data_IF_389748791056
#
_entry.id   IF_389748791056
#
_cell.length_a   1.000
_cell.length_b   1.000
_cell.length_c   1.000
_cell.angle_alpha   90.00
_cell.angle_beta   90.00
_cell.angle_gamma   90.00
#
_symmetry.space_group_name_H-M   'P 1'
#
loop_
_entity.id
_entity.type
_entity.pdbx_description
1 polymer ?
#
# COMPACT_ATOMS: atom_id res chain seq x y z
N UNK A 1 -2.51 -1.85 7.78
CA UNK A 1 -1.48 -0.81 6.89
C UNK A 1 -2.70 -0.87 5.79
N UNK A 2 -2.52 0.14 5.30
CA UNK A 2 -3.20 0.43 3.87
C UNK A 2 -1.88 0.66 2.58
N UNK A 3 -1.73 -0.38 1.89
CA UNK A 3 -0.38 -0.12 0.34
C UNK A 3 -0.32 0.60 0.27
N UNK A 4 0.62 1.62 -0.38
CA UNK A 4 0.56 2.63 -1.69
C UNK A 4 -0.03 2.37 -3.18
N UNK A 5 -0.93 3.21 -3.63
CA UNK A 5 -0.78 3.23 -5.13
C UNK A 5 -1.90 3.34 -5.28
N UNK A 6 -3.18 3.55 -4.77
CA UNK A 6 -4.09 4.12 -4.82
C UNK A 6 -5.08 4.48 -3.11
N UNK A 7 -5.39 5.75 -3.36
CA UNK A 7 -5.87 6.43 -2.00
C UNK A 7 -7.27 6.11 -1.90
N UNK A 8 -8.03 5.46 -2.44
CA UNK A 8 -9.46 5.35 -2.73
C UNK A 8 -9.71 3.66 -1.97
N UNK A 9 -8.17 2.88 -0.91
CA UNK A 9 -8.28 2.11 -0.47
C UNK A 9 -8.44 2.31 1.00
N UNK A 10 -8.19 3.47 1.61
CA UNK A 10 -8.77 4.56 2.47
C UNK A 10 -10.30 3.89 2.83
N UNK A 11 -10.87 3.95 2.40
CA UNK A 11 -12.37 3.35 1.90
C UNK A 11 -12.07 2.10 2.91
N UNK A 12 -11.89 1.33 2.29
CA UNK A 12 -11.73 -0.33 3.57
C UNK A 12 -11.17 -0.19 4.49
N UNK A 13 -9.95 0.48 4.53
CA UNK A 13 -9.43 0.92 5.92
C UNK A 13 -10.30 1.70 6.39
N UNK A 14 -11.17 2.16 6.65
CA UNK A 14 -11.81 3.14 7.57
C UNK A 14 -12.70 2.21 8.22
N UNK A 15 -13.77 0.84 7.25
CA UNK A 15 -14.34 0.46 7.24
C UNK A 15 -14.16 -0.70 8.45
N UNK A 16 -12.73 -1.25 8.36
CA UNK A 16 -12.06 -2.16 9.09
C UNK A 16 -11.82 -1.70 10.31
N UNK A 17 -11.58 -0.42 10.68
CA UNK A 17 -11.62 0.38 11.25
C UNK A 17 -12.82 0.72 12.10
N UNK A 18 -13.64 0.85 11.71
CA UNK A 18 -15.05 1.06 12.01
C UNK A 18 -15.75 -0.30 12.60
N UNK A 19 -15.45 -1.30 12.29
CA UNK A 19 -15.48 -2.71 12.72
C UNK A 19 -14.91 -2.86 13.91
N UNK A 20 -13.98 -2.14 14.37
CA UNK A 20 -13.02 -3.03 15.52
C UNK A 20 -11.77 -3.11 15.32
N UNK A 21 -11.54 -4.07 14.04
CA UNK A 21 -10.79 -4.91 13.47
C UNK A 21 -9.29 -3.91 14.03
N UNK A 22 -8.67 -3.14 13.74
CA UNK A 22 -7.84 -2.61 13.70
C UNK A 22 -7.64 -1.22 14.18
N UNK A 23 -7.55 -0.96 15.32
CA UNK A 23 -7.51 0.26 15.74
C UNK A 23 -6.23 1.41 15.65
N UNK A 24 -5.46 0.47 14.70
CA UNK A 24 -4.48 1.95 14.47
C UNK A 24 -4.29 1.57 12.96
N UNK A 25 -4.43 2.33 11.98
CA UNK A 25 -4.00 3.01 10.85
C UNK A 25 -2.78 3.22 10.59
N UNK A 26 -1.74 2.16 9.22
CA UNK A 26 -0.51 3.13 9.14
C UNK A 26 -0.89 3.20 7.75
N UNK A 27 0.26 4.58 7.06
CA UNK A 27 0.00 5.08 5.64
C UNK A 27 1.24 5.05 5.33
N UNK A 28 2.12 4.40 4.48
CA UNK A 28 2.90 4.81 4.06
C UNK A 28 3.06 6.11 3.34
N UNK A 29 4.61 6.76 3.30
CA UNK A 29 4.82 7.90 2.26
C UNK A 29 5.46 7.57 0.97
N UNK A 30 4.96 7.15 -0.17
CA UNK A 30 6.04 6.81 -0.96
C UNK A 30 6.58 7.92 -1.95
N UNK A 31 7.26 7.36 -2.73
CA UNK A 31 8.06 8.44 -3.60
C UNK A 31 7.09 9.16 -4.36
N UNK A 32 7.61 10.49 -4.24
CA UNK A 32 6.66 11.33 -5.01
C UNK A 32 7.88 12.00 -6.03
N UNK A 33 7.55 11.68 -7.14
CA UNK A 33 8.13 12.30 -8.39
C UNK A 33 7.43 13.55 -9.29
N UNK A 34 7.79 14.55 -8.37
CA UNK A 34 7.09 15.71 -9.48
C UNK A 34 7.36 15.63 -10.04
N UNK A 35 7.38 16.29 -10.90
CA UNK A 35 8.10 16.81 -12.21
C UNK A 35 7.73 18.31 -11.96
N UNK A 36 9.98 18.80 -11.65
CA UNK A 36 9.75 19.95 -10.77
C UNK A 36 9.59 21.02 -11.73
N UNK A 37 9.57 20.76 -13.24
CA UNK A 37 9.20 22.06 -13.65
C UNK A 37 7.22 23.40 -13.42
N UNK A 38 6.36 21.08 -12.99
CA UNK A 38 5.63 21.88 -12.81
C UNK A 38 5.45 22.22 -11.01
N UNK A 39 6.20 22.09 -10.58
CA UNK A 39 6.36 22.60 -9.06
C UNK A 39 6.41 23.71 -8.97
N UNK A 40 7.33 23.80 -9.95
CA UNK A 40 8.10 25.48 -10.37
C UNK A 40 7.04 26.85 -10.60
N UNK A 41 6.33 25.89 -11.75
CA UNK A 41 4.48 26.52 -12.05
C UNK A 41 3.54 27.21 -11.26
N UNK A 42 3.90 26.04 -9.60
CA UNK A 42 3.40 26.52 -8.68
C UNK A 42 1.55 25.73 -8.86
N UNK A 43 2.08 24.16 -9.82
CA UNK A 43 0.68 23.31 -9.87
C UNK A 43 0.79 22.78 -8.43
N UNK A 44 -0.42 22.79 -7.75
CA UNK A 44 -0.73 22.09 -6.70
C UNK A 44 -0.73 20.35 -6.93
N UNK A 45 0.05 19.77 -6.04
CA UNK A 45 0.52 18.52 -5.83
C UNK A 45 -0.07 17.89 -4.87
N UNK A 46 -0.77 17.09 -4.12
CA UNK A 46 -1.19 16.20 -3.42
C UNK A 46 0.10 15.41 -3.28
N UNK A 47 0.72 15.16 -1.91
CA UNK A 47 1.29 13.88 -1.73
C UNK A 47 -0.32 12.74 -1.62
N UNK A 48 0.42 11.50 -1.84
CA UNK A 48 -0.72 10.22 -2.01
C UNK A 48 -1.16 10.20 -0.46
N UNK A 49 -0.24 10.15 0.51
CA UNK A 49 -0.41 9.87 1.69
C UNK A 49 -1.80 11.38 2.42
N UNK A 50 -1.57 12.22 1.80
CA UNK A 50 -2.58 13.51 2.15
C UNK A 50 -3.57 13.26 1.84
N UNK A 51 -4.10 12.36 0.36
CA UNK A 51 -5.51 12.06 -0.15
C UNK A 51 -5.98 10.83 0.74
N UNK A 52 -4.59 9.97 0.97
CA UNK A 52 -4.97 8.79 2.46
C UNK A 52 -5.67 9.46 3.48
N UNK A 53 -4.70 10.46 4.25
CA UNK A 53 -6.02 11.36 5.58
C UNK A 53 -7.28 11.88 4.69
N UNK A 54 -7.46 12.37 3.86
CA UNK A 54 -8.49 13.27 3.62
C UNK A 54 -9.70 11.87 3.44
N UNK A 55 -9.34 11.27 2.52
CA UNK A 55 -10.66 10.06 2.06
C UNK A 55 -10.76 9.52 3.93
N UNK A 56 -9.50 8.67 5.09
CA UNK A 56 -9.61 8.15 5.93
C UNK A 56 -10.72 9.58 6.77
N UNK A 57 -10.39 10.71 7.04
CA UNK A 57 -10.74 12.05 7.72
C UNK A 57 -12.40 11.70 7.20
N UNK A 58 -12.88 11.91 5.91
CA UNK A 58 -14.26 11.86 4.99
C UNK A 58 -15.19 10.69 5.72
N UNK A 59 -14.88 9.42 5.74
CA UNK A 59 -14.74 8.38 6.34
C UNK A 59 -15.03 8.64 7.98
N UNK A 60 -14.46 9.44 8.79
CA UNK A 60 -14.50 9.67 9.69
C UNK A 60 -13.55 8.67 10.87
N UNK A 61 -12.43 8.72 10.62
CA UNK A 61 -11.66 8.28 11.18
C UNK A 61 -10.68 9.37 11.99
N UNK A 62 -10.47 8.92 13.01
CA UNK A 62 -9.93 10.01 14.16
C UNK A 62 -8.43 10.24 13.15
N UNK A 63 -8.29 11.54 13.31
CA UNK A 63 -6.41 11.78 13.16
C UNK A 63 -5.28 10.76 14.49
N UNK A 64 -5.80 11.07 15.17
CA UNK A 64 -5.22 10.09 16.36
C UNK A 64 -4.92 8.13 16.25
N UNK A 65 -5.62 7.78 15.45
CA UNK A 65 -5.86 6.50 14.64
C UNK A 65 -4.96 6.66 13.83
N UNK A 66 -4.41 7.23 12.91
CA UNK A 66 -3.82 6.84 11.69
C UNK A 66 -2.04 7.42 12.56
N UNK A 67 -1.70 6.45 11.70
CA UNK A 67 0.31 7.02 11.82
C UNK A 67 0.67 7.09 10.40
N UNK A 68 1.41 8.13 9.70
CA UNK A 68 2.21 8.05 8.67
C UNK A 68 3.21 7.28 9.00
N UNK A 69 3.85 6.77 8.49
CA UNK A 69 5.53 5.75 8.45
C UNK A 69 6.55 6.02 7.03
N UNK A 70 7.60 5.87 7.57
CA UNK A 70 8.97 6.37 6.14
C UNK A 70 8.50 7.69 5.31
N UNK A 71 9.39 7.63 4.38
CA UNK A 71 9.26 8.54 3.45
C UNK A 71 10.26 8.31 2.05
N UNK A 72 9.74 8.29 0.97
CA UNK A 72 9.92 8.05 -0.45
C UNK A 72 10.43 6.14 -0.75
N UNK A 73 9.16 6.23 -0.26
CA UNK A 73 9.17 4.18 -0.26
C UNK A 73 8.68 4.24 -2.07
N UNK A 74 9.85 3.34 -2.84
CA UNK A 74 9.93 3.20 -4.17
C UNK A 74 8.71 1.43 -4.49
N UNK A 75 8.47 0.63 -3.86
CA UNK A 75 7.88 -0.27 -3.77
C UNK A 75 7.39 -1.09 -2.23
N UNK A 76 6.69 -1.96 -2.55
CA UNK A 76 5.79 -2.68 -1.22
C UNK A 76 6.56 -3.33 -0.37
N UNK A 77 8.19 -3.96 -1.17
CA UNK A 77 9.33 -4.65 -0.24
C UNK A 77 9.58 -3.27 0.71
N UNK A 78 10.24 -2.16 0.98
CA UNK A 78 10.65 -1.33 1.31
C UNK A 78 9.75 -0.72 1.84
N UNK A 79 8.09 -0.41 1.62
CA UNK A 79 7.50 0.32 2.62
C UNK A 79 7.10 -0.81 3.71
N UNK A 80 6.90 -2.37 3.27
CA UNK A 80 6.63 -3.20 4.82
C UNK A 80 8.16 -3.54 5.73
N UNK A 81 9.26 -3.07 5.20
CA UNK A 81 10.39 -3.20 5.71
C UNK A 81 10.36 -1.87 6.59
N UNK A 82 10.59 -0.92 6.10
CA UNK A 82 10.24 0.11 6.80
C UNK A 82 9.13 0.34 8.19
N UNK A 83 8.12 -0.31 7.43
CA UNK A 83 7.28 -0.33 8.81
C UNK A 83 7.84 -1.29 9.95
N UNK A 84 8.48 -2.70 9.39
CA UNK A 84 8.64 -3.15 10.20
C UNK A 84 10.24 -2.43 11.40
N UNK A 85 10.87 -1.88 10.80
CA UNK A 85 12.18 -0.80 11.29
C UNK A 85 11.00 0.16 12.51
N UNK A 86 10.54 0.94 11.88
CA UNK A 86 9.71 1.36 12.46
C UNK A 86 8.89 1.26 13.79
N UNK A 87 8.38 -0.07 13.67
CA UNK A 87 7.34 -0.58 14.84
C UNK A 87 8.31 -1.11 16.02
N UNK A 88 9.68 -1.62 15.58
CA UNK A 88 10.36 -1.60 16.64
C UNK A 88 9.83 -3.19 17.60
N UNK A 89 8.61 -3.42 17.29
CA UNK A 89 8.09 -4.51 17.83
C UNK A 89 7.50 -6.03 16.81
N UNK A 90 7.27 -7.17 17.21
CA UNK A 90 6.46 -7.90 16.01
C UNK A 90 4.94 -7.93 16.35
N UNK A 91 3.83 -7.19 15.83
CA UNK A 91 2.56 -7.68 15.92
C UNK A 91 2.07 -8.36 15.74
N UNK A 92 0.75 -8.79 16.48
CA UNK A 92 0.31 -10.17 16.52
C UNK A 92 -0.25 -10.43 15.28
N UNK A 93 -1.02 -9.62 15.03
CA UNK A 93 -1.99 -9.47 13.28
C UNK A 93 -1.86 -8.00 12.73
N UNK A 94 -1.87 -8.39 11.58
CA UNK A 94 -1.80 -7.13 10.74
C UNK A 94 -3.00 -7.48 9.54
N UNK A 95 -4.26 -6.16 9.00
CA UNK A 95 -4.58 -6.72 7.97
C UNK A 95 -4.23 -5.77 7.15
N UNK A 96 -3.56 -5.95 5.87
CA UNK A 96 -3.02 -5.00 4.93
C UNK A 96 -4.23 -4.87 3.42
N UNK A 97 -4.41 -3.53 3.63
CA UNK A 97 -5.43 -3.52 2.54
C UNK A 97 -4.81 -3.09 1.09
N UNK A 98 -5.18 -3.42 0.08
CA UNK A 98 -4.30 -3.53 -0.91
C UNK A 98 -5.42 -4.18 -2.38
N UNK A 99 -5.19 -3.79 -3.63
CA UNK A 99 -5.72 -4.29 -4.64
C UNK A 99 -5.79 -5.54 -4.85
N UNK A 100 -6.53 -6.34 -4.85
CA UNK A 100 -7.44 -7.77 -5.37
C UNK A 100 -6.06 -8.62 -6.04
N UNK A 101 -5.52 -8.10 -7.23
CA UNK A 101 -4.72 -8.87 -8.20
C UNK A 101 -3.07 -8.16 -6.93
N UNK A 102 -2.98 -7.33 -6.54
CA UNK A 102 -1.83 -7.45 -5.26
C UNK A 102 -1.98 -8.31 -4.36
N UNK A 103 -2.98 -8.77 -4.30
CA UNK A 103 -2.88 -9.55 -2.68
C UNK A 103 -1.74 -10.73 -1.99
N UNK A 104 -1.92 -11.35 -3.61
CA UNK A 104 -0.88 -12.75 -3.41
C UNK A 104 0.49 -12.34 -3.08
N UNK A 105 0.95 -11.39 -4.17
CA UNK A 105 2.73 -10.76 -3.68
C UNK A 105 2.78 -10.14 -2.10
N UNK A 106 1.76 -8.95 -2.40
CA UNK A 106 1.32 -8.37 -1.10
C UNK A 106 1.79 -9.72 0.28
N UNK A 107 0.90 -10.60 0.60
CA UNK A 107 0.82 -11.79 1.23
C UNK A 107 2.66 -12.10 1.38
N UNK A 108 3.37 -12.61 0.46
CA UNK A 108 4.46 -12.82 0.47
C UNK A 108 5.17 -12.37 1.42
N UNK A 109 5.67 -10.64 0.49
CA UNK A 109 6.21 -9.73 1.44
C UNK A 109 6.07 -9.97 2.72
N UNK A 110 4.64 -9.47 3.11
CA UNK A 110 4.42 -9.29 4.55
C UNK A 110 5.36 -10.72 5.34
N UNK A 111 4.58 -11.75 4.85
CA UNK A 111 5.12 -13.17 5.42
C UNK A 111 6.42 -13.28 5.37
N UNK A 112 7.37 -12.74 4.43
CA UNK A 112 8.94 -12.75 4.64
C UNK A 112 9.03 -12.13 5.41
N UNK A 113 8.62 -10.59 5.81
CA UNK A 113 9.30 -9.40 6.88
C UNK A 113 8.69 -9.63 8.43
N UNK A 114 7.35 -9.95 8.08
CA UNK A 114 6.58 -10.32 9.48
C UNK A 114 6.27 -11.80 9.98
N UNK A 115 7.54 -13.10 9.64
CA UNK A 115 6.87 -14.28 10.25
C UNK A 115 6.37 -14.72 11.21
N UNK A 116 6.19 -14.06 12.25
CA UNK A 116 5.55 -14.46 13.43
C UNK A 116 4.03 -13.74 13.63
N UNK A 117 3.98 -12.85 12.78
CA UNK A 117 2.86 -11.90 12.52
C UNK A 117 1.87 -12.98 11.79
N UNK A 118 0.57 -13.06 12.26
CA UNK A 118 -0.91 -13.02 11.57
C UNK A 118 -1.08 -12.56 10.46
N UNK A 119 -0.99 -12.71 9.30
CA UNK A 119 -1.15 -11.69 7.68
C UNK A 119 -2.02 -11.70 7.58
N UNK A 120 -3.62 -11.17 7.57
CA UNK A 120 -4.60 -10.75 6.72
C UNK A 120 -4.52 -10.23 5.34
N UNK A 121 -5.19 -10.59 4.50
CA UNK A 121 -4.98 -9.04 3.50
C UNK A 121 -6.44 -9.24 3.17
N UNK A 122 -6.88 -7.53 3.08
CA UNK A 122 -7.79 -7.67 3.09
C UNK A 122 -8.11 -6.58 2.11
N UNK A 123 -8.77 -7.42 -0.04
CA UNK A 123 -8.58 -6.68 -0.68
C UNK A 123 -9.54 -5.58 -0.58
N UNK A 124 -9.07 -4.18 -1.35
CA UNK A 124 -10.33 -3.39 -1.30
C UNK A 124 -11.36 -3.66 -2.63
N UNK A 125 -12.47 -3.83 -2.50
CA UNK A 125 -13.71 -4.00 -3.44
C UNK A 125 -13.72 -2.90 -4.58
N UNK A 126 -13.16 -1.87 -4.27
CA UNK A 126 -13.15 -0.52 -5.37
C UNK A 126 -11.81 -0.93 -6.34
N UNK A 127 -10.78 -1.67 -6.05
CA UNK A 127 -10.28 -2.13 -7.55
C UNK A 127 -10.90 -3.16 -8.39
N UNK A 128 -11.57 -4.01 -7.72
CA UNK A 128 -11.94 -5.37 -8.73
C UNK A 128 -11.25 -4.88 -9.98
N UNK A 129 -11.38 -6.41 -10.19
CA UNK A 129 -10.96 -6.25 -11.76
C UNK A 129 -12.40 -7.08 -12.81
N UNK A 130 -12.56 -6.49 -13.80
CA UNK A 130 -13.44 -6.77 -14.59
C UNK A 130 -13.47 -8.31 -14.69
N UNK A 131 -14.32 -9.01 -14.73
CA UNK A 131 -14.48 -10.71 -14.82
C UNK A 131 -13.99 -11.23 -15.64
N UNK A 132 -14.30 -10.22 -17.01
CA UNK A 132 -13.23 -10.89 -18.53
C UNK A 132 -12.54 -9.94 -18.62
N UNK A 133 -11.46 -9.67 -17.56
CA UNK A 133 -9.92 -8.88 -17.12
C UNK A 133 -9.58 -8.97 -18.56
N UNK A 134 -8.92 -10.03 -19.37
CA UNK A 134 -8.56 -10.12 -20.67
C UNK A 134 -9.07 -9.22 -21.74
N UNK A 135 -10.26 -8.70 -21.52
CA UNK A 135 -10.85 -8.51 -22.75
C UNK A 135 -11.05 -6.76 -21.99
N UNK A 136 -10.70 -6.32 -20.99
CA UNK A 136 -10.10 -5.21 -20.65
C UNK A 136 -9.26 -4.61 -20.82
N UNK A 137 -8.78 -3.74 -20.94
CA UNK A 137 -7.40 -3.24 -21.40
C UNK A 137 -6.76 -2.34 -20.47
N UNK A 138 -7.56 -1.96 -18.88
CA UNK A 138 -6.92 -1.86 -17.18
C UNK A 138 -6.74 -2.70 -17.16
N UNK A 139 -7.49 -3.43 -16.79
CA UNK A 139 -7.88 -4.78 -15.99
C UNK A 139 -6.45 -6.24 -16.65
N UNK A 140 -6.43 -6.17 -17.94
CA UNK A 140 -5.37 -6.90 -18.72
C UNK A 140 -3.85 -6.33 -17.96
N UNK A 141 -3.53 -4.50 -18.17
CA UNK A 141 -2.51 -4.62 -17.96
C UNK A 141 -2.09 -4.30 -16.72
N UNK A 142 -2.80 -4.28 -15.96
CA UNK A 142 -2.91 -4.82 -14.34
C UNK A 142 -2.97 -6.39 -13.76
N UNK A 143 -2.93 -6.96 -14.44
CA UNK A 143 -2.75 -8.82 -14.27
C UNK A 143 -1.18 -8.96 -14.73
N UNK A 144 -1.19 -8.49 -16.15
CA UNK A 144 -0.04 -9.10 -16.78
C UNK A 144 1.60 -8.34 -16.60
N UNK A 145 1.12 -6.89 -15.09
CA UNK A 145 1.98 -5.94 -15.03
C UNK A 145 2.16 -6.93 -13.24
N UNK A 146 1.52 -7.36 -12.60
CA UNK A 146 1.56 -8.13 -11.42
C UNK A 146 1.93 -9.56 -11.76
N UNK A 147 1.84 -9.87 -13.08
CA UNK A 147 2.61 -11.15 -12.99
C UNK A 147 3.98 -11.45 -12.89
N UNK A 148 4.21 -10.26 -13.78
CA UNK A 148 5.65 -9.61 -14.10
C UNK A 148 6.52 -9.59 -12.63
N UNK A 149 5.57 -8.83 -11.93
CA UNK A 149 6.29 -8.25 -10.92
C UNK A 149 6.47 -9.34 -9.44
N UNK A 150 5.59 -10.27 -9.93
CA UNK A 150 5.14 -11.75 -8.91
C UNK A 150 6.70 -12.48 -9.28
N UNK A 151 7.01 -12.62 -10.56
CA UNK A 151 8.05 -13.23 -11.15
C UNK A 151 9.29 -12.78 -10.66
N UNK A 152 9.75 -11.57 -11.05
CA UNK A 152 11.00 -11.09 -10.19
C UNK A 152 11.05 -11.08 -9.06
N UNK A 153 10.01 -10.96 -7.87
CA UNK A 153 10.24 -11.01 -7.01
C UNK A 153 10.77 -12.49 -6.35
N UNK A 154 9.58 -13.70 -6.58
CA UNK A 154 10.17 -15.10 -6.66
C UNK A 154 11.51 -15.47 -7.27
N UNK A 155 12.17 -14.62 -7.99
CA UNK A 155 13.46 -14.90 -8.82
C UNK A 155 14.82 -13.79 -7.74
N UNK A 156 14.18 -13.12 -6.52
CA UNK A 156 14.67 -12.59 -5.64
C UNK A 156 14.75 -11.20 -5.57
N UNK A 157 14.23 -10.58 -6.99
CA UNK A 157 14.09 -9.09 -7.26
C UNK A 157 13.57 -8.28 -6.23
N UNK A 158 14.00 -7.26 -5.58
CA UNK A 158 12.58 -5.96 -5.30
C UNK A 158 13.70 -4.85 -5.45
N UNK A 159 12.36 -4.02 -5.97
CA UNK A 159 13.31 -2.09 -5.95
C UNK A 159 13.22 -1.46 -4.62
N UNK A 160 14.29 -0.77 -4.50
CA UNK A 160 14.87 0.10 -3.60
C UNK A 160 15.21 1.22 -4.51
N UNK A 161 14.77 2.05 -2.88
CA UNK A 161 15.12 3.83 -3.32
C UNK A 161 17.02 3.65 -2.86
N UNK A 162 17.56 2.69 -2.11
CA UNK A 162 19.08 2.84 -1.98
C UNK A 162 19.48 1.55 -2.69
N UNK A 163 20.56 1.32 -3.02
CA UNK A 163 21.06 0.37 -3.58
C UNK A 163 21.18 -1.05 -1.86
N UNK A 164 20.78 -1.73 -2.16
CA UNK A 164 21.13 -3.19 -1.45
C UNK A 164 22.80 -3.30 -0.93
N UNK A 165 22.99 -3.22 0.28
CA UNK A 165 24.22 -3.22 0.87
C UNK A 165 24.60 -4.71 0.26
#
# INVERSE_FOLDING_TARGET
>A
MLLNGNPVRGIQGAELYKKGLAPLIFVGRPEFTAQKELVDLGLPFAHEEEDYLRVLALKGVPRSAIRLFGQGHMSTVEEVETLRRELGFQPKSLLVVTAPFHSRRARLIFQRVFPETKILVCPDPQEALEPRWWKDRQSALKVVQETAKMAYYLGGGAFRSTPAP
#
